data_IF_269697510655
#
_entry.id   IF_269697510655
#
_cell.length_a   1.000
_cell.length_b   1.000
_cell.length_c   1.000
_cell.angle_alpha   90.00
_cell.angle_beta   90.00
_cell.angle_gamma   90.00
#
_symmetry.space_group_name_H-M   'P 1'
#
loop_
_entity.id
_entity.type
_entity.pdbx_description
1 polymer ?
#
# COMPACT_ATOMS: atom_id res chain seq x y z
N UNK A 1 -4.58 29.70 0.28
CA UNK A 1 -3.51 29.53 -0.35
C UNK A 1 -3.13 29.30 -1.44
N UNK A 2 -3.69 28.80 -2.34
CA UNK A 2 -3.93 27.67 -3.72
C UNK A 2 -3.04 27.27 -3.53
N UNK A 3 -1.31 27.71 -3.13
CA UNK A 3 -0.15 27.12 -3.43
C UNK A 3 -0.02 26.33 -2.02
N UNK A 4 -0.23 26.11 -1.01
CA UNK A 4 0.01 25.18 0.02
C UNK A 4 -1.14 23.92 -0.54
N UNK A 5 -2.40 23.84 -0.79
CA UNK A 5 -2.93 22.45 -1.70
C UNK A 5 -2.33 21.88 -3.24
N UNK A 6 -1.62 22.80 -3.61
CA UNK A 6 -0.72 23.15 -5.41
C UNK A 6 0.34 22.20 -4.34
N UNK A 7 1.11 22.56 -3.37
CA UNK A 7 2.48 21.68 -3.21
C UNK A 7 1.77 20.56 -2.41
N UNK A 8 1.00 20.40 -1.67
CA UNK A 8 -0.14 19.02 -1.69
C UNK A 8 0.05 18.07 -2.44
N UNK A 9 -0.88 18.71 -3.32
CA UNK A 9 -1.13 17.92 -4.76
C UNK A 9 0.10 17.45 -5.57
N UNK A 10 1.09 18.47 -5.62
CA UNK A 10 2.35 17.79 -6.01
C UNK A 10 2.91 16.83 -5.11
N UNK A 11 3.34 16.84 -4.24
CA UNK A 11 3.81 15.78 -3.48
C UNK A 11 2.90 14.67 -3.61
N UNK A 12 1.52 14.61 -3.79
CA UNK A 12 1.13 13.42 -3.78
C UNK A 12 1.32 12.62 -5.06
N UNK A 13 1.46 13.62 -6.41
CA UNK A 13 1.24 13.20 -7.95
C UNK A 13 2.92 12.35 -8.26
N UNK A 14 4.40 13.79 -7.19
CA UNK A 14 5.23 12.71 -6.81
C UNK A 14 5.54 11.37 -6.31
N UNK A 15 4.58 11.56 -5.62
CA UNK A 15 4.99 9.64 -4.35
C UNK A 15 4.53 8.66 -5.33
N UNK A 16 3.03 9.12 -6.06
CA UNK A 16 2.51 8.33 -6.73
C UNK A 16 3.19 7.76 -7.91
N UNK A 17 3.73 9.07 -9.16
CA UNK A 17 4.66 8.27 -10.27
C UNK A 17 5.72 7.72 -9.59
N UNK A 18 6.15 8.31 -8.33
CA UNK A 18 7.64 7.65 -8.20
C UNK A 18 8.07 6.59 -7.76
N UNK A 19 6.51 5.95 -6.60
CA UNK A 19 6.75 4.23 -6.14
C UNK A 19 5.71 3.48 -7.62
N UNK A 20 5.07 4.40 -8.51
CA UNK A 20 4.83 3.57 -9.19
C UNK A 20 5.81 3.09 -10.41
N UNK A 21 6.86 3.87 -10.62
CA UNK A 21 7.71 3.37 -11.30
C UNK A 21 9.09 2.53 -10.65
N UNK A 22 9.21 2.96 -9.19
CA UNK A 22 10.05 2.19 -8.07
C UNK A 22 9.84 0.75 -8.23
N UNK A 23 8.66 0.36 -8.56
CA UNK A 23 7.93 -1.03 -9.00
C UNK A 23 8.04 -1.60 -10.44
N UNK A 24 8.39 -1.19 -11.21
CA UNK A 24 8.43 -1.26 -12.49
C UNK A 24 10.21 -1.70 -13.14
N UNK A 25 11.03 -1.80 -11.90
CA UNK A 25 12.85 -2.15 -12.10
C UNK A 25 12.94 -3.47 -11.85
N UNK A 26 14.06 -3.84 -12.56
CA UNK A 26 14.25 -5.44 -12.30
C UNK A 26 13.99 -6.19 -11.26
N UNK A 27 13.99 -5.81 -10.30
CA UNK A 27 14.26 -6.19 -9.04
C UNK A 27 13.09 -6.78 -8.84
N UNK A 28 11.28 -6.33 -9.06
CA UNK A 28 10.44 -6.91 -9.60
C UNK A 28 10.28 -7.21 -10.59
N UNK A 29 10.76 -7.99 -11.54
CA UNK A 29 10.40 -8.22 -12.67
C UNK A 29 9.18 -9.49 -12.15
N UNK A 30 10.01 -10.90 -11.70
CA UNK A 30 8.79 -12.17 -12.06
C UNK A 30 8.22 -11.94 -10.91
N UNK A 31 8.17 -10.71 -9.73
CA UNK A 31 6.77 -10.48 -9.09
C UNK A 31 6.02 -10.41 -10.24
N UNK A 32 6.17 -8.80 -10.97
CA UNK A 32 5.11 -8.47 -12.32
C UNK A 32 5.35 -9.75 -12.87
N UNK A 33 5.70 -10.48 -13.36
CA UNK A 33 5.10 -12.14 -13.72
C UNK A 33 4.14 -12.14 -13.33
N UNK A 34 3.80 -12.49 -12.06
CA UNK A 34 2.48 -13.20 -11.24
C UNK A 34 1.33 -12.36 -11.58
N UNK A 35 2.27 -10.84 -10.68
CA UNK A 35 1.05 -9.69 -10.89
C UNK A 35 0.58 -8.87 -11.50
N UNK A 36 1.23 -8.63 -12.72
CA UNK A 36 1.43 -7.26 -13.80
C UNK A 36 1.47 -6.15 -12.91
N UNK A 37 0.79 -5.10 -13.91
CA UNK A 37 0.54 -3.68 -12.97
C UNK A 37 -0.24 -3.69 -12.21
N UNK A 38 -1.31 -4.63 -11.36
CA UNK A 38 -1.59 -4.42 -10.14
C UNK A 38 -0.69 -4.45 -9.16
N UNK A 39 0.42 -4.62 -9.06
CA UNK A 39 1.79 -4.59 -8.26
C UNK A 39 2.00 -2.98 -8.43
N UNK A 40 1.96 -2.33 -9.03
CA UNK A 40 2.27 -0.70 -8.67
C UNK A 40 1.42 -0.27 -8.68
N UNK A 41 0.20 -0.37 -8.97
CA UNK A 41 -1.09 0.56 -8.60
C UNK A 41 -1.70 -0.37 -7.23
N UNK A 42 -0.83 -1.38 -6.14
CA UNK A 42 -0.76 -1.25 -4.90
C UNK A 42 -0.14 -0.33 -4.30
N UNK A 43 1.19 -0.23 -4.69
CA UNK A 43 2.61 0.23 -4.01
C UNK A 43 2.09 2.05 -4.24
N UNK A 44 2.14 2.62 -5.53
CA UNK A 44 1.91 4.21 -5.31
C UNK A 44 1.12 4.73 -4.40
N UNK A 45 -0.52 4.17 -4.77
CA UNK A 45 -1.49 4.48 -3.01
C UNK A 45 -1.15 4.56 -2.11
N UNK A 46 -0.25 3.19 -1.69
CA UNK A 46 -0.07 2.54 -0.51
C UNK A 46 1.10 3.72 0.11
N UNK A 47 1.86 4.50 -0.63
CA UNK A 47 2.67 5.53 -0.44
C UNK A 47 2.04 6.79 -0.07
N UNK A 48 1.13 7.56 -0.98
CA UNK A 48 0.44 8.27 -0.89
C UNK A 48 -0.39 8.27 0.48
N UNK A 49 -1.27 7.35 0.55
CA UNK A 49 -1.80 6.92 2.00
C UNK A 49 -0.85 6.87 3.21
N UNK A 50 0.37 6.24 3.86
CA UNK A 50 1.29 7.01 4.14
C UNK A 50 1.64 8.47 4.42
N UNK A 51 1.36 9.43 3.29
CA UNK A 51 2.03 10.83 3.69
C UNK A 51 0.62 11.35 4.22
N UNK A 52 -0.57 10.60 3.92
CA UNK A 52 -2.19 11.41 3.69
C UNK A 52 -2.33 11.32 5.15
N UNK A 53 -1.99 10.05 5.56
CA UNK A 53 -2.41 9.51 7.09
C UNK A 53 -1.87 10.13 7.73
N UNK A 54 -0.32 10.44 7.94
CA UNK A 54 0.26 11.03 8.29
C UNK A 54 0.11 12.71 8.64
N UNK A 55 -0.15 13.08 7.27
CA UNK A 55 -1.05 14.31 7.62
C UNK A 55 -1.64 15.01 8.42
N UNK A 56 -3.16 13.61 8.25
CA UNK A 56 -4.25 14.35 8.59
C UNK A 56 -4.51 14.90 9.91
N UNK A 57 -3.82 14.11 10.72
CA UNK A 57 -3.79 14.80 12.04
C UNK A 57 -3.28 16.10 12.69
N UNK A 58 -2.50 16.74 11.78
CA UNK A 58 -1.81 17.99 11.51
C UNK A 58 -2.99 19.48 11.52
N UNK A 59 -3.81 19.35 10.78
CA UNK A 59 -4.81 20.39 10.47
C UNK A 59 -5.81 20.41 11.84
N UNK A 60 -5.43 19.23 12.71
CA UNK A 60 -6.61 19.30 14.09
C UNK A 60 -5.70 19.29 15.21
N UNK A 61 -4.20 19.79 15.15
CA UNK A 61 -3.31 20.42 16.43
C UNK A 61 -3.34 21.30 16.14
N UNK A 62 -4.63 21.57 17.14
CA UNK A 62 -4.98 23.55 17.55
C UNK A 62 -3.88 24.40 18.09
N UNK A 63 -2.97 23.87 19.19
CA UNK A 63 -2.08 24.21 20.07
C UNK A 63 -0.72 24.60 19.19
N UNK A 64 -0.50 23.23 18.02
CA UNK A 64 0.94 22.99 17.27
C UNK A 64 0.30 24.31 16.31
N UNK A 65 -0.46 24.22 15.33
CA UNK A 65 -1.23 25.65 14.33
C UNK A 65 -0.62 26.94 15.22
N UNK A 66 -1.18 27.15 16.33
CA UNK A 66 -1.61 28.33 17.04
C UNK A 66 -0.18 28.86 16.98
N UNK A 67 0.78 28.40 17.23
CA UNK A 67 2.42 28.31 17.44
C UNK A 67 2.84 28.08 15.99
N UNK A 68 3.16 27.42 15.40
CA UNK A 68 3.17 27.68 14.18
C UNK A 68 2.53 29.54 13.05
N UNK A 69 1.80 29.69 13.54
CA UNK A 69 0.79 30.83 12.87
C UNK A 69 1.70 32.23 13.64
N UNK A 70 2.19 31.79 14.60
CA UNK A 70 2.35 33.24 15.74
C UNK A 70 4.50 33.39 14.75
N UNK A 71 5.07 32.13 14.42
CA UNK A 71 6.25 32.12 14.08
C UNK A 71 5.80 32.54 12.37
N UNK A 72 5.68 32.26 11.70
CA UNK A 72 4.89 32.09 9.87
C UNK A 72 4.23 33.83 9.85
N UNK A 73 3.47 34.47 10.85
CA UNK A 73 2.63 35.66 10.64
C UNK A 73 3.85 36.82 10.05
N UNK A 74 4.95 36.72 11.05
CA UNK A 74 6.44 37.90 10.72
C UNK A 74 6.60 37.22 9.08
N UNK A 75 6.77 36.35 8.25
CA UNK A 75 7.38 36.30 7.34
C UNK A 75 6.10 36.06 6.24
N UNK A 76 4.77 35.50 6.43
CA UNK A 76 3.93 35.27 5.13
C UNK A 76 1.83 35.38 5.83
N UNK A 77 1.76 36.28 5.86
CA UNK A 77 0.35 36.89 6.29
C UNK A 77 -1.02 35.77 5.23
N UNK A 78 -0.11 35.32 3.93
CA UNK A 78 -1.45 34.29 3.20
C UNK A 78 -1.23 32.61 3.62
N UNK A 79 -0.23 32.65 3.99
CA UNK A 79 0.30 30.88 4.72
C UNK A 79 -0.29 30.96 5.93
N UNK A 80 0.09 32.25 7.12
CA UNK A 80 -1.11 32.32 8.30
C UNK A 80 -2.88 32.06 8.36
N UNK A 81 -3.03 32.97 6.95
CA UNK A 81 -4.39 32.76 6.85
C UNK A 81 -4.87 31.09 6.02
N UNK A 82 -3.84 30.19 6.60
CA UNK A 82 -4.60 28.81 5.83
C UNK A 82 -4.71 28.15 6.49
N UNK A 83 -3.63 28.34 7.68
CA UNK A 83 -3.38 27.50 9.02
C UNK A 83 -5.29 28.01 9.62
N UNK A 84 -5.62 29.20 9.30
CA UNK A 84 -7.36 29.35 10.23
C UNK A 84 -7.99 28.32 9.24
N UNK A 85 -7.76 27.87 8.07
CA UNK A 85 -8.78 27.12 6.95
C UNK A 85 -8.21 25.54 7.29
N UNK A 86 -7.48 25.09 8.52
CA UNK A 86 -7.68 23.91 8.76
C UNK A 86 -8.35 22.54 8.83
N UNK A 87 -9.57 22.83 8.67
CA UNK A 87 -10.51 21.76 9.14
C UNK A 87 -11.02 22.10 7.56
N UNK A 88 -11.06 22.54 6.30
CA UNK A 88 -11.10 22.21 5.29
C UNK A 88 -10.17 21.03 4.42
N UNK A 89 -9.20 21.83 4.74
CA UNK A 89 -8.04 21.04 4.57
C UNK A 89 -7.57 19.86 5.27
N UNK A 90 -8.12 19.07 6.03
CA UNK A 90 -8.72 17.85 6.90
C UNK A 90 -9.26 17.55 5.80
N UNK A 91 -10.20 17.69 5.59
CA UNK A 91 -11.45 17.64 4.75
C UNK A 91 -10.81 16.86 3.11
N UNK A 92 -10.02 17.70 3.06
CA UNK A 92 -9.25 17.26 1.63
C UNK A 92 -8.55 16.32 1.80
N UNK A 93 -7.79 16.30 2.91
CA UNK A 93 -6.85 15.01 2.89
C UNK A 93 -7.95 13.90 3.48
N UNK A 94 -8.61 13.81 3.92
CA UNK A 94 -10.12 12.65 4.13
C UNK A 94 -10.28 12.15 2.83
N UNK A 95 -10.80 13.12 1.93
CA UNK A 95 -11.27 12.93 0.34
C UNK A 95 -9.82 12.39 -0.39
N UNK A 96 -8.56 12.34 0.06
CA UNK A 96 -7.42 11.68 -0.83
C UNK A 96 -7.21 10.38 -0.37
N UNK A 97 -7.37 10.19 1.30
CA UNK A 97 -7.16 9.07 1.95
C UNK A 97 -8.24 8.12 1.21
N UNK A 98 -9.67 8.66 1.19
CA UNK A 98 -10.36 7.93 0.74
C UNK A 98 -10.26 7.06 -1.13
N UNK A 99 -10.07 8.34 -1.90
CA UNK A 99 -9.69 7.69 -3.51
C UNK A 99 -8.40 6.88 -3.26
N UNK A 100 -7.34 6.96 -3.00
CA UNK A 100 -5.68 5.83 -2.78
C UNK A 100 -6.30 5.00 -2.28
N UNK A 101 -7.56 4.66 -1.03
CA UNK A 101 -7.96 3.68 -0.64
C UNK A 101 -8.76 2.74 -0.82
N UNK A 102 -9.31 3.21 -2.02
CA UNK A 102 -10.24 2.90 -3.29
C UNK A 102 -9.47 2.00 -4.10
N UNK A 103 -8.30 2.61 -4.52
CA UNK A 103 -7.49 2.24 -5.68
C UNK A 103 -6.60 1.30 -5.10
N UNK A 104 -6.03 0.99 -3.72
CA UNK A 104 -5.13 0.35 -3.21
C UNK A 104 -5.99 -0.58 -2.92
N UNK A 105 -6.78 -0.93 -2.67
CA UNK A 105 -7.97 -1.89 -2.39
C UNK A 105 -8.23 -2.85 -3.68
N UNK A 106 -8.49 -1.99 -4.62
CA UNK A 106 -9.26 -2.93 -5.97
C UNK A 106 -7.85 -3.50 -6.69
N UNK A 107 -6.66 -2.79 -6.41
CA UNK A 107 -5.51 -3.59 -6.97
C UNK A 107 -4.83 -4.28 -5.97
N UNK A 108 -4.96 -4.49 -4.62
CA UNK A 108 -5.10 -5.65 -4.16
C UNK A 108 -5.84 -7.30 -4.24
N UNK A 109 -6.92 -6.63 -4.56
CA UNK A 109 -8.13 -8.06 -5.24
C UNK A 109 -7.30 -8.42 -6.59
N UNK A 110 -6.98 -7.70 -7.17
CA UNK A 110 -6.48 -8.33 -8.36
C UNK A 110 -4.72 -8.90 -8.44
N UNK A 111 -4.30 -8.70 -7.17
CA UNK A 111 -3.45 -9.50 -6.85
C UNK A 111 -3.64 -10.69 -6.14
N UNK A 112 -4.75 -10.36 -5.72
CA UNK A 112 -4.49 -12.11 -4.71
C UNK A 112 -5.23 -12.57 -5.60
N UNK A 113 -6.16 -12.02 -7.03
CA UNK A 113 -6.26 -13.25 -8.00
C UNK A 113 -5.43 -13.89 -9.02
N UNK A 114 -4.24 -12.94 -8.67
CA UNK A 114 -3.41 -13.49 -10.05
C UNK A 114 -2.47 -14.28 -9.02
N UNK A 115 -2.31 -13.76 -7.64
CA UNK A 115 -1.48 -14.85 -6.91
C UNK A 115 -2.13 -16.65 -6.71
N UNK A 116 -3.63 -16.60 -6.54
CA UNK A 116 -4.31 -17.40 -6.69
C UNK A 116 -4.16 -18.38 -7.97
N UNK A 117 -4.46 -17.61 -8.75
CA UNK A 117 -4.15 -18.36 -10.43
C UNK A 117 -2.79 -18.90 -10.95
N UNK A 118 -1.97 -17.96 -10.33
CA UNK A 118 -0.35 -18.38 -10.62
C UNK A 118 -0.53 -20.12 -10.09
N UNK A 119 -0.69 -20.62 -8.24
CA UNK A 119 -0.59 -21.09 -8.01
C UNK A 119 -1.46 -22.61 -8.03
N UNK A 120 -2.50 -22.16 -8.81
CA UNK A 120 -3.94 -23.03 -9.13
C UNK A 120 -3.35 -23.63 -10.74
N UNK A 121 -2.58 -23.33 -11.30
CA UNK A 121 -2.02 -23.49 -12.89
C UNK A 121 -1.12 -24.63 -12.39
N UNK A 122 -1.53 -25.89 -11.82
CA UNK A 122 -0.66 -27.10 -11.49
C UNK A 122 -0.09 -27.64 -13.13
N UNK A 123 -1.07 -28.34 -13.87
CA UNK A 123 -1.01 -28.60 -15.82
C UNK A 123 -0.14 -27.89 -16.45
N UNK A 124 0.40 -26.76 -16.09
CA UNK A 124 0.72 -25.86 -17.04
C UNK A 124 2.40 -25.93 -16.52
N UNK A 125 3.33 -26.04 -17.45
CA UNK A 125 4.95 -25.81 -17.06
C UNK A 125 5.15 -24.22 -17.29
N UNK A 126 4.47 -23.47 -17.17
CA UNK A 126 4.66 -21.94 -17.13
C UNK A 126 5.10 -21.42 -16.02
N UNK A 127 6.06 -20.39 -16.37
CA UNK A 127 6.81 -19.81 -15.41
C UNK A 127 5.87 -19.14 -13.85
N UNK A 128 4.69 -18.51 -14.32
CA UNK A 128 3.80 -18.00 -13.09
C UNK A 128 4.08 -19.21 -11.79
N UNK A 129 3.52 -19.98 -12.63
CA UNK A 129 3.29 -21.57 -11.68
C UNK A 129 4.88 -22.05 -11.00
N UNK A 130 6.01 -21.98 -11.78
CA UNK A 130 7.67 -22.22 -11.40
C UNK A 130 7.92 -21.57 -9.71
N UNK A 131 7.95 -20.35 -10.24
CA UNK A 131 7.64 -18.74 -9.33
C UNK A 131 6.90 -19.06 -8.05
N UNK A 132 5.52 -19.60 -7.94
CA UNK A 132 4.73 -19.91 -6.94
C UNK A 132 5.39 -20.96 -6.35
N UNK A 133 6.03 -21.76 -7.15
CA UNK A 133 6.09 -23.37 -6.39
C UNK A 133 7.73 -22.82 -5.09
N UNK A 134 8.44 -21.88 -5.64
CA UNK A 134 9.53 -21.69 -5.09
C UNK A 134 9.54 -21.01 -3.44
N UNK A 135 10.35 -22.07 -2.52
CA UNK A 135 10.70 -21.45 -1.08
C UNK A 135 9.06 -22.44 -0.82
N UNK A 136 8.52 -23.60 -1.39
CA UNK A 136 7.55 -24.09 -0.69
C UNK A 136 8.54 -24.68 0.91
N UNK A 137 9.56 -25.20 0.51
CA UNK A 137 10.58 -26.21 1.66
C UNK A 137 11.14 -25.49 2.57
N UNK A 138 11.24 -23.89 2.66
CA UNK A 138 11.98 -23.12 3.60
C UNK A 138 11.18 -22.39 4.14
N UNK A 139 9.70 -21.85 3.44
CA UNK A 139 9.17 -20.49 4.34
C UNK A 139 10.11 -19.08 3.85
N UNK A 140 11.43 -19.27 3.47
CA UNK A 140 11.74 -17.98 3.50
C UNK A 140 12.09 -16.95 2.19
N UNK A 141 12.17 -17.84 1.01
CA UNK A 141 12.30 -17.50 -0.38
C UNK A 141 11.72 -17.12 -1.48
N UNK A 142 10.20 -17.52 -0.70
CA UNK A 142 8.95 -17.49 -1.51
C UNK A 142 8.90 -16.43 -1.93
N UNK A 143 8.08 -16.37 -3.22
CA UNK A 143 7.22 -15.34 -4.14
C UNK A 143 5.91 -15.10 -3.77
N UNK A 144 5.14 -16.19 -4.35
CA UNK A 144 3.61 -16.09 -4.22
C UNK A 144 3.26 -17.03 -2.54
N UNK A 145 2.36 -15.94 -1.97
CA UNK A 145 2.13 -16.17 -0.36
C UNK A 145 1.21 -17.28 0.03
N UNK A 146 0.57 -17.27 -1.17
CA UNK A 146 -0.61 -18.35 -1.60
C UNK A 146 0.13 -19.99 -1.68
N UNK A 147 0.22 -20.40 -0.30
CA UNK A 147 1.27 -21.84 -0.61
C UNK A 147 0.47 -23.03 -0.95
N UNK A 148 -1.06 -23.06 -0.95
CA UNK A 148 -1.94 -24.45 -0.98
C UNK A 148 -2.69 -24.46 -1.76
N UNK A 149 -3.13 -25.47 -2.37
CA UNK A 149 -3.89 -25.50 -3.50
C UNK A 149 -5.82 -25.64 -3.10
N UNK A 150 -5.60 -25.71 -1.67
CA UNK A 150 -7.11 -25.72 -0.96
C UNK A 150 -7.64 -24.54 -0.20
N UNK A 151 -6.72 -23.40 -0.89
CA UNK A 151 -6.86 -22.29 -0.35
C UNK A 151 -8.16 -21.65 -1.55
N UNK A 152 -8.50 -20.51 -0.35
CA UNK A 152 -9.52 -19.46 -1.55
C UNK A 152 -9.41 -18.23 -0.86
N UNK A 153 -9.77 -17.03 -1.99
CA UNK A 153 -9.51 -15.26 -1.69
C UNK A 153 -9.80 -14.78 -0.33
N UNK A 154 -11.08 -15.48 -0.14
CA UNK A 154 -11.96 -14.92 1.69
C UNK A 154 -10.99 -15.87 2.48
N UNK A 155 -10.14 -17.25 2.81
CA UNK A 155 -9.68 -17.66 3.69
C UNK A 155 -8.12 -16.87 3.64
N UNK A 156 -7.53 -16.62 2.49
CA UNK A 156 -6.50 -15.79 3.00
C UNK A 156 -6.66 -14.22 2.87
N UNK A 157 -7.62 -13.61 3.17
CA UNK A 157 -8.40 -12.52 3.24
C UNK A 157 -8.38 -12.29 5.00
N UNK A 158 -9.11 -13.47 5.68
CA UNK A 158 -9.15 -13.58 7.08
C UNK A 158 -7.98 -14.29 7.97
N UNK A 159 -7.25 -14.82 7.43
CA UNK A 159 -5.97 -15.88 7.92
C UNK A 159 -4.63 -15.10 7.47
N UNK A 160 -4.15 -14.31 7.00
CA UNK A 160 -3.09 -13.27 6.41
C UNK A 160 -3.51 -11.84 7.51
N UNK A 161 -2.06 -11.20 8.10
CA UNK A 161 -2.02 -10.33 8.68
C UNK A 161 -2.25 -9.18 7.88
N UNK A 162 -2.29 -8.92 6.98
CA UNK A 162 -2.01 -7.78 5.96
C UNK A 162 -3.68 -8.11 5.63
N UNK A 163 -4.39 -8.84 5.16
CA UNK A 163 -6.13 -9.04 4.80
C UNK A 163 -6.59 -8.73 5.91
N UNK A 164 -6.45 -9.42 7.14
CA UNK A 164 -7.55 -9.24 8.20
C UNK A 164 -7.42 -7.48 8.70
N UNK A 165 -6.09 -7.21 9.09
CA UNK A 165 -6.45 -5.83 9.49
C UNK A 165 -6.70 -4.82 8.56
N UNK A 166 -6.50 -5.36 7.11
CA UNK A 166 -6.54 -4.93 5.45
C UNK A 166 -8.51 -4.20 5.58
N UNK A 167 -9.13 -5.43 6.19
CA UNK A 167 -10.34 -5.45 6.24
C UNK A 167 -10.89 -4.24 7.68
N UNK A 168 -10.15 -4.67 8.70
CA UNK A 168 -10.25 -4.06 9.84
C UNK A 168 -10.42 -2.36 9.52
N UNK A 169 -9.40 -1.77 9.09
CA UNK A 169 -9.05 -0.65 9.06
C UNK A 169 -9.88 -0.03 7.68
N UNK A 170 -10.39 -1.07 6.67
CA UNK A 170 -11.43 -0.64 6.04
C UNK A 170 -12.71 -0.07 6.09
N UNK A 171 -13.24 -0.29 7.14
CA UNK A 171 -14.33 -0.91 8.08
C UNK A 171 -14.53 0.69 8.67
N UNK A 172 -13.17 0.50 9.22
CA UNK A 172 -13.03 1.81 10.50
C UNK A 172 -13.79 2.99 9.19
N UNK A 173 -12.60 2.81 8.52
CA UNK A 173 -12.65 4.39 7.01
C UNK A 173 -13.89 4.63 6.94
N UNK A 174 -14.89 3.49 6.72
CA UNK A 174 -15.89 3.67 5.57
C UNK A 174 -16.89 4.33 6.67
N UNK A 175 -16.90 3.94 8.31
CA UNK A 175 -17.67 4.30 9.51
C UNK A 175 -17.22 5.74 9.80
N UNK A 176 -16.12 5.95 10.00
CA UNK A 176 -15.38 7.66 9.96
C UNK A 176 -15.92 8.17 8.89
N UNK A 177 -16.00 7.85 7.50
CA UNK A 177 -16.01 9.01 6.66
C UNK A 177 -17.08 9.11 6.31
N UNK A 178 -18.59 8.25 6.35
CA UNK A 178 -19.55 8.15 6.45
C UNK A 178 -20.90 9.19 7.21
N UNK A 179 -19.84 8.66 8.55
CA UNK A 179 -20.52 9.62 9.96
C UNK A 179 -20.05 11.28 10.01
N UNK A 180 -19.48 11.25 9.31
CA UNK A 180 -18.25 12.70 9.28
C UNK A 180 -18.98 13.53 7.75
N UNK A 181 -20.15 12.75 7.14
CA UNK A 181 -20.48 13.32 5.76
C UNK A 181 -21.10 14.83 6.61
N UNK A 182 -21.84 16.05 5.73
CA UNK A 182 -22.33 16.92 6.28
C UNK A 182 -24.28 16.79 6.78
N UNK A 183 -24.48 16.04 6.24
CA UNK A 183 -25.61 15.49 6.44
C UNK A 183 -25.94 14.86 7.65
N UNK A 184 -24.92 14.17 7.69
CA UNK A 184 -25.13 13.33 9.47
C UNK A 184 -24.45 13.86 10.51
N UNK A 185 -23.38 14.60 10.29
CA UNK A 185 -22.79 15.13 11.13
C UNK A 185 -23.75 16.24 11.62
N UNK A 186 -24.55 16.98 10.98
CA UNK A 186 -25.38 17.96 11.04
C UNK A 186 -26.51 18.04 12.22
N UNK A 187 -27.08 16.77 11.54
CA UNK A 187 -28.45 16.03 12.26
C UNK A 187 -28.38 14.99 13.49
N UNK A 188 -26.94 14.70 13.60
CA UNK A 188 -26.42 13.26 14.78
C UNK A 188 -25.23 13.67 15.05
N UNK A 189 -24.41 14.93 15.69
CA UNK A 189 -23.60 14.97 15.86
C UNK A 189 -22.48 14.07 16.95
N UNK A 190 -23.46 13.28 17.86
CA UNK A 190 -23.16 12.48 18.47
C UNK A 190 -22.62 11.19 17.92
N UNK A 191 -23.14 10.73 17.00
CA UNK A 191 -23.44 10.15 16.43
C UNK A 191 -21.68 9.85 15.21
N UNK A 192 -21.35 11.23 14.90
CA UNK A 192 -20.21 11.63 14.15
C UNK A 192 -19.03 11.49 15.54
N UNK A 193 -19.18 11.96 16.21
CA UNK A 193 -18.03 12.49 17.65
C UNK A 193 -17.48 10.51 18.08
N UNK A 194 -18.74 9.82 18.25
CA UNK A 194 -17.95 8.75 18.89
C UNK A 194 -17.56 7.92 17.49
N UNK A 195 -17.93 8.12 16.67
CA UNK A 195 -17.91 7.08 15.55
C UNK A 195 -15.85 7.82 15.00
N UNK A 196 -16.15 8.77 14.89
CA UNK A 196 -14.99 9.57 14.20
C UNK A 196 -13.40 9.03 15.37
N UNK A 197 -13.82 8.89 16.79
CA UNK A 197 -12.57 8.33 18.12
C UNK A 197 -12.14 6.76 16.90
N UNK A 198 -12.92 6.22 16.02
CA UNK A 198 -12.39 4.70 15.66
C UNK A 198 -11.19 5.33 14.60
N UNK A 199 -10.80 6.30 14.53
CA UNK A 199 -9.17 6.65 14.21
C UNK A 199 -8.11 6.33 14.77
N UNK A 200 -8.35 5.69 16.30
CA UNK A 200 -7.64 5.07 16.94
C UNK A 200 -7.52 3.49 16.63
N UNK A 201 -8.47 2.87 16.37
CA UNK A 201 -8.51 1.66 15.94
C UNK A 201 -8.12 1.49 14.33
N UNK A 202 -7.99 2.98 13.49
CA UNK A 202 -7.25 2.71 12.21
C UNK A 202 -5.80 3.31 12.33
N UNK A 203 -5.13 4.01 13.15
CA UNK A 203 -4.27 3.98 13.19
C UNK A 203 -3.07 2.88 13.37
N UNK A 204 -3.77 2.20 14.56
CA UNK A 204 -3.37 1.00 15.25
C UNK A 204 -3.24 0.17 13.78
N UNK A 205 -4.44 -0.62 13.47
CA UNK A 205 -4.48 -1.46 12.00
C UNK A 205 -3.45 -0.88 11.12
N UNK A 206 -3.31 0.37 10.74
CA UNK A 206 -2.28 1.00 9.71
C UNK A 206 -0.91 0.58 9.93
N UNK A 207 -0.75 0.80 10.89
CA UNK A 207 0.67 0.40 11.63
C UNK A 207 1.38 -1.44 11.59
N UNK A 208 0.64 -1.96 12.02
CA UNK A 208 -0.19 -3.67 12.00
C UNK A 208 -0.15 -3.71 10.55
N UNK A 209 -0.84 -3.49 9.50
CA UNK A 209 -1.14 -4.04 8.05
C UNK A 209 -0.11 -3.92 7.27
N UNK A 210 1.29 -2.81 7.31
CA UNK A 210 2.39 -3.37 6.44
C UNK A 210 3.27 -4.62 7.37
N UNK A 211 3.22 -4.96 8.52
CA UNK A 211 4.26 -5.51 8.82
C UNK A 211 4.50 -6.81 7.99
N UNK A 212 3.59 -6.91 7.49
CA UNK A 212 3.43 -8.65 7.18
C UNK A 212 4.40 -8.55 5.88
N UNK A 213 4.84 -7.87 5.23
CA UNK A 213 5.94 -7.52 3.84
C UNK A 213 5.12 -8.56 2.92
N UNK A 214 4.16 -8.85 3.01
CA UNK A 214 3.66 -9.74 1.49
C UNK A 214 4.23 -9.65 0.55
N UNK A 215 4.68 -8.76 -0.04
CA UNK A 215 4.97 -7.93 -1.41
C UNK A 215 6.50 -8.23 -1.60
N UNK A 216 7.32 -9.12 -2.57
CA UNK A 216 8.48 -9.36 -2.66
C UNK A 216 8.87 -9.49 -3.58
N UNK A 217 10.42 -8.95 -3.39
CA UNK A 217 11.52 -8.55 -4.73
C UNK A 217 12.44 -9.90 -4.80
N UNK A 218 12.90 -9.87 -5.76
CA UNK A 218 14.27 -10.24 -5.73
C UNK A 218 15.14 -9.85 -4.66
N UNK A 219 16.42 -10.09 -4.43
CA UNK A 219 17.30 -10.02 -3.30
C UNK A 219 18.31 -9.49 -4.12
N UNK A 220 19.07 -8.28 -3.61
CA UNK A 220 20.13 -7.59 -4.47
C UNK A 220 20.76 -8.62 -4.81
N UNK A 221 21.58 -9.33 -3.87
CA UNK A 221 22.60 -10.69 -4.38
C UNK A 221 21.88 -11.80 -5.09
N UNK A 222 20.46 -11.82 -5.41
CA UNK A 222 20.05 -13.04 -6.41
C UNK A 222 19.75 -12.56 -7.51
N UNK A 223 20.00 -10.92 -7.61
CA UNK A 223 19.88 -10.08 -8.71
C UNK A 223 21.15 -10.49 -9.97
N UNK A 224 22.49 -9.90 -8.52
CA UNK A 224 23.71 -10.09 -9.16
C UNK A 224 23.71 -11.00 -10.21
N UNK A 225 23.07 -12.24 -9.70
CA UNK A 225 23.48 -13.49 -9.74
C UNK A 225 22.48 -14.47 -10.89
N UNK A 226 21.38 -13.92 -10.84
CA UNK A 226 20.06 -14.34 -11.69
C UNK A 226 19.45 -13.03 -12.24
N UNK A 227 19.69 -12.87 -13.69
CA UNK A 227 19.64 -11.42 -14.03
C UNK A 227 18.26 -11.74 -14.71
N UNK A 228 16.95 -11.55 -14.62
CA UNK A 228 15.79 -12.04 -14.92
C UNK A 228 15.70 -11.38 -16.39
N UNK A 229 16.58 -10.94 -17.06
CA UNK A 229 16.13 -10.69 -18.85
C UNK A 229 16.95 -11.74 -19.61
N UNK A 230 17.54 -12.61 -18.97
CA UNK A 230 18.12 -13.63 -19.67
C UNK A 230 17.61 -14.97 -18.83
N UNK A 231 17.69 -14.91 -17.83
CA UNK A 231 17.06 -16.31 -17.07
C UNK A 231 15.52 -16.92 -17.27
N UNK A 232 15.01 -15.38 -17.59
CA UNK A 232 13.61 -15.63 -17.65
C UNK A 232 13.26 -16.79 -18.67
N UNK A 233 13.62 -16.85 -19.48
CA UNK A 233 13.63 -18.05 -20.36
C UNK A 233 13.92 -19.62 -20.10
N UNK A 234 14.64 -19.62 -19.40
CA UNK A 234 15.56 -20.76 -19.36
C UNK A 234 14.75 -21.48 -17.96
N UNK A 235 13.64 -21.00 -17.23
CA UNK A 235 13.38 -21.15 -16.36
C UNK A 235 13.25 -23.16 -15.69
N UNK A 236 13.10 -23.53 -16.66
CA UNK A 236 12.97 -24.90 -16.65
C UNK A 236 14.26 -25.88 -16.01
N UNK A 237 15.40 -25.01 -16.28
CA UNK A 237 16.54 -26.16 -16.17
C UNK A 237 17.48 -24.96 -15.13
N UNK A 238 16.51 -23.92 -14.23
CA UNK A 238 17.14 -22.92 -12.86
C UNK A 238 17.80 -24.34 -11.56
N UNK A 239 19.15 -23.64 -11.46
CA UNK A 239 19.68 -24.30 -10.48
C UNK A 239 20.36 -25.61 -10.86
N UNK A 240 20.21 -25.78 -12.44
CA UNK A 240 20.76 -27.13 -12.95
C UNK A 240 22.25 -26.99 -12.76
N UNK A 241 22.32 -25.56 -13.93
CA UNK A 241 23.76 -25.00 -13.94
C UNK A 241 24.36 -24.11 -13.42
N UNK A 242 25.51 -23.47 -13.33
CA UNK A 242 25.65 -22.31 -12.69
C UNK A 242 25.57 -20.67 -13.55
N UNK A 243 24.68 -21.07 -14.87
CA UNK A 243 24.64 -20.00 -15.59
C UNK A 243 23.41 -19.07 -14.84
N UNK A 244 22.41 -19.72 -14.30
CA UNK A 244 21.11 -19.50 -13.58
C UNK A 244 20.95 -20.20 -12.25
N UNK A 245 21.30 -19.71 -11.10
CA UNK A 245 20.63 -20.42 -10.43
C UNK A 245 19.56 -19.89 -9.64
N UNK A 246 18.75 -20.85 -8.72
CA UNK A 246 17.29 -20.40 -8.09
C UNK A 246 17.40 -19.44 -8.08
N UNK A 247 15.90 -18.33 -8.18
CA UNK A 247 16.23 -16.43 -7.94
C UNK A 247 15.49 -16.63 -6.10
N UNK A 248 16.28 -15.72 -5.30
CA UNK A 248 15.77 -15.63 -4.15
C UNK A 248 14.84 -14.35 -3.73
N UNK A 249 13.73 -14.46 -2.81
CA UNK A 249 12.65 -13.22 -3.08
C UNK A 249 12.92 -12.99 -1.53
N UNK A 250 13.03 -11.53 -1.51
CA UNK A 250 12.60 -11.23 -0.18
C UNK A 250 11.44 -9.83 0.10
N UNK A 251 10.89 -9.90 1.15
CA UNK A 251 10.30 -8.70 1.39
C UNK A 251 11.00 -7.26 1.68
N UNK A 252 10.20 -6.55 1.56
CA UNK A 252 10.97 -4.95 1.54
C UNK A 252 11.12 -4.53 3.44
N UNK A 253 11.55 -3.99 3.49
CA UNK A 253 11.98 -3.45 4.75
C UNK A 253 10.83 -2.31 4.79
N UNK A 254 9.42 -2.23 6.23
CA UNK A 254 9.12 -1.31 6.09
C UNK A 254 10.06 0.26 5.86
N UNK A 255 9.09 1.02 5.43
CA UNK A 255 9.16 2.22 4.28
C UNK A 255 8.53 3.31 5.82
#
# INVERSE_FOLDING_TARGET
SIFVILVWLGINVFLFVHFYMAFLVDRYYYTRVILGQALSWARAPAACLNFNCMLILLPVCRNLLSFLRGSIQCCSRTAARQLDRNLTFHKLVAYMIALHTAIHIIAHLFNFERFMDSQLMINSSYLPYVLSQIGNNDNRSYLNPIRSNETNPTIVMFTTIAGLTGVVITLALILIITSSMEVIRRSYFEVFWFTHHLFIVFFIGLVLHGVGRIVRGQTVESVNVHNPNECHSHFETWGQNNSCPVPVFAGNPPM
#
